data_IF_012704393428
#
_entry.id   IF_012704393428
#
_cell.length_a   1.000
_cell.length_b   1.000
_cell.length_c   1.000
_cell.angle_alpha   90.00
_cell.angle_beta   90.00
_cell.angle_gamma   90.00
#
_symmetry.space_group_name_H-M   'P 1'
#
loop_
_entity.id
_entity.type
_entity.pdbx_description
1 polymer ?
#
# COMPACT_ATOMS: atom_id res chain seq x y z
N UNK A 1 -10.18 -30.24 -22.94
CA UNK A 1 -10.59 -31.42 -21.38
C UNK A 1 -10.69 -30.46 -20.45
N UNK A 2 -11.35 -30.08 -19.91
CA UNK A 2 -12.27 -29.41 -18.71
C UNK A 2 -11.29 -29.80 -17.27
N UNK A 3 -10.40 -29.66 -16.64
CA UNK A 3 -10.78 -29.90 -15.40
C UNK A 3 -10.88 -28.90 -14.27
N UNK A 4 -11.76 -28.26 -14.05
CA UNK A 4 -11.22 -26.94 -12.50
C UNK A 4 -10.58 -27.56 -11.75
N UNK A 5 -9.95 -26.40 -11.00
CA UNK A 5 -8.54 -26.85 -9.98
C UNK A 5 -9.06 -25.29 -9.07
N UNK A 6 -10.50 -24.96 -8.65
CA UNK A 6 -10.68 -24.21 -7.48
C UNK A 6 -10.00 -24.30 -6.25
N UNK A 7 -9.42 -23.58 -5.43
CA UNK A 7 -9.51 -23.58 -3.92
C UNK A 7 -8.24 -24.50 -3.73
N UNK A 8 -6.86 -23.78 -2.96
CA UNK A 8 -5.92 -24.71 -2.83
C UNK A 8 -3.84 -23.29 -2.63
N UNK A 9 -4.68 -22.14 -3.20
CA UNK A 9 -2.51 -21.61 -3.10
C UNK A 9 -2.47 -21.35 -1.77
N UNK A 10 -3.05 -21.06 -0.75
CA UNK A 10 -2.73 -20.70 0.41
C UNK A 10 -2.36 -22.30 1.57
N UNK A 11 -2.51 -23.14 1.01
CA UNK A 11 -1.95 -24.59 2.24
C UNK A 11 -0.83 -24.61 2.23
N UNK A 12 0.14 -23.65 3.18
CA UNK A 12 1.33 -23.61 3.60
C UNK A 12 1.40 -24.97 4.60
N UNK A 13 2.16 -25.95 4.07
CA UNK A 13 1.89 -27.18 4.88
C UNK A 13 2.70 -27.26 6.09
N UNK A 14 2.52 -26.98 7.50
CA UNK A 14 2.99 -27.09 8.77
C UNK A 14 4.48 -27.73 8.74
N UNK A 15 5.47 -26.15 9.29
CA UNK A 15 6.63 -26.94 9.37
C UNK A 15 7.01 -26.84 7.64
N UNK A 16 6.35 -26.34 6.51
CA UNK A 16 7.10 -26.42 5.49
C UNK A 16 7.57 -24.84 5.05
N UNK A 17 8.74 -24.21 4.80
CA UNK A 17 8.86 -22.90 3.79
C UNK A 17 8.80 -22.91 2.52
N UNK A 18 7.75 -21.85 2.03
CA UNK A 18 7.31 -21.75 0.82
C UNK A 18 7.69 -20.28 0.35
N UNK A 19 8.19 -20.20 -0.99
CA UNK A 19 8.58 -19.35 -1.52
C UNK A 19 7.51 -18.40 -2.49
N UNK A 20 6.92 -17.26 -1.78
CA UNK A 20 5.97 -16.57 -2.52
C UNK A 20 6.44 -14.99 -2.84
N UNK A 21 6.20 -14.95 -4.50
CA UNK A 21 6.13 -13.62 -5.01
C UNK A 21 5.39 -12.84 -4.15
N UNK A 22 6.00 -11.55 -3.53
CA UNK A 22 5.12 -10.41 -3.48
C UNK A 22 5.76 -9.28 -3.71
N UNK A 23 4.83 -8.27 -3.92
CA UNK A 23 5.06 -6.84 -4.25
C UNK A 23 4.91 -6.03 -2.62
N UNK A 24 5.79 -5.30 -2.35
CA UNK A 24 6.19 -4.46 -1.44
C UNK A 24 6.97 -3.28 -1.79
N UNK A 25 6.10 -2.15 -1.23
CA UNK A 25 7.04 -0.57 -1.02
C UNK A 25 7.96 -0.50 0.28
N UNK A 26 8.92 0.36 0.28
CA UNK A 26 9.42 1.21 2.11
C UNK A 26 8.21 2.06 2.10
N UNK A 27 8.12 2.07 3.26
CA UNK A 27 6.86 2.97 3.94
C UNK A 27 8.03 4.28 4.78
N UNK A 28 9.28 4.13 4.71
CA UNK A 28 9.80 5.18 5.29
C UNK A 28 11.14 5.19 4.30
N UNK A 29 11.39 6.67 4.13
CA UNK A 29 12.56 6.79 3.29
C UNK A 29 13.33 6.83 4.12
N UNK A 30 14.75 7.00 3.73
CA UNK A 30 16.43 6.97 4.24
C UNK A 30 16.46 6.25 5.24
N UNK A 31 15.75 5.27 6.07
CA UNK A 31 16.23 4.26 7.06
C UNK A 31 17.26 3.70 6.57
N UNK A 32 17.99 2.80 7.66
CA UNK A 32 19.22 1.93 7.34
C UNK A 32 18.89 1.05 6.39
N UNK A 33 19.70 0.71 5.58
CA UNK A 33 19.80 -0.79 4.98
C UNK A 33 18.97 -1.99 5.73
N UNK A 34 18.28 -2.67 6.13
CA UNK A 34 17.90 -3.66 6.62
C UNK A 34 19.23 -4.94 7.01
N UNK A 35 19.84 -5.29 7.79
CA UNK A 35 20.46 -6.00 8.66
C UNK A 35 20.32 -7.75 8.89
N UNK A 36 20.86 -7.96 8.36
CA UNK A 36 20.45 -10.12 8.63
C UNK A 36 20.12 -10.40 9.74
N UNK A 37 21.04 -9.40 10.96
CA UNK A 37 20.59 -9.45 12.51
C UNK A 37 20.22 -8.67 13.13
N UNK A 38 18.91 -7.96 12.42
CA UNK A 38 17.70 -7.25 12.87
C UNK A 38 16.21 -8.56 13.06
N UNK A 39 15.88 -8.49 13.96
CA UNK A 39 14.47 -8.67 14.82
C UNK A 39 13.49 -8.24 13.59
N UNK A 40 13.03 -8.69 13.03
CA UNK A 40 11.77 -8.53 12.12
C UNK A 40 10.69 -9.41 12.89
N UNK A 41 9.48 -8.15 12.75
CA UNK A 41 8.40 -9.15 12.92
C UNK A 41 7.23 -8.27 12.42
N UNK A 42 6.02 -9.06 11.63
CA UNK A 42 5.22 -9.01 10.70
C UNK A 42 4.36 -7.86 11.84
N UNK A 43 3.87 -7.13 11.70
CA UNK A 43 3.12 -5.98 12.50
C UNK A 43 1.46 -5.49 11.04
N UNK A 44 0.28 -5.40 12.12
CA UNK A 44 -1.02 -5.24 10.93
C UNK A 44 -0.68 -4.07 10.27
N UNK A 45 -0.73 -3.78 9.16
CA UNK A 45 -0.97 -1.96 8.61
C UNK A 45 -1.34 -0.85 9.20
N UNK A 46 -2.51 -1.28 9.82
CA UNK A 46 -3.73 -0.55 10.76
C UNK A 46 -2.80 0.27 12.14
N UNK A 47 -1.98 -0.45 12.82
CA UNK A 47 -1.25 -0.07 13.46
C UNK A 47 0.29 1.15 13.41
N UNK A 48 1.08 0.73 12.37
CA UNK A 48 1.90 1.80 11.46
C UNK A 48 0.92 2.89 10.91
N UNK A 49 0.16 2.62 9.91
CA UNK A 49 -0.51 3.22 9.11
C UNK A 49 -1.44 4.42 9.26
N UNK A 50 -1.69 5.42 9.83
CA UNK A 50 -2.98 6.42 10.29
C UNK A 50 -3.73 7.11 9.14
N UNK A 51 -3.23 6.92 7.92
CA UNK A 51 -3.83 7.75 7.21
C UNK A 51 -4.58 6.76 6.21
N UNK A 52 -5.71 7.18 6.04
CA UNK A 52 -6.28 6.33 5.42
C UNK A 52 -6.26 6.04 3.58
N UNK A 53 -5.72 7.59 2.93
CA UNK A 53 -5.09 6.97 1.12
C UNK A 53 -4.41 5.99 1.64
N UNK A 54 -3.19 5.96 2.28
CA UNK A 54 -2.19 5.65 2.59
C UNK A 54 -2.22 3.95 2.51
N UNK A 55 -3.40 3.82 3.61
CA UNK A 55 -4.04 2.41 3.63
C UNK A 55 -4.21 1.88 2.42
N UNK A 56 -5.31 2.62 1.72
CA UNK A 56 -5.75 2.01 0.08
C UNK A 56 -4.69 1.91 -0.62
N UNK A 57 -3.70 2.51 -0.81
CA UNK A 57 -2.43 2.74 -1.97
C UNK A 57 -2.13 1.44 -1.33
N UNK A 58 -1.48 0.99 -0.29
CA UNK A 58 -1.22 -0.38 0.04
C UNK A 58 -2.08 -1.24 -0.38
N UNK A 59 -3.24 -1.14 -0.06
CA UNK A 59 -4.15 -2.34 -0.75
C UNK A 59 -3.92 -2.26 -2.14
N UNK A 60 -3.78 -1.40 -3.08
CA UNK A 60 -3.81 -1.31 -4.29
C UNK A 60 -1.82 -1.84 -5.20
N UNK A 61 -1.11 -1.45 -3.74
CA UNK A 61 0.53 -2.13 -4.58
C UNK A 61 0.13 -3.56 -4.20
N UNK A 62 -0.84 -4.08 -2.91
CA UNK A 62 -0.92 -5.43 -2.77
C UNK A 62 -2.00 -6.52 -3.92
N UNK A 63 -2.03 -5.96 -4.82
CA UNK A 63 -3.22 -6.80 -5.83
C UNK A 63 -1.77 -7.09 -6.95
N UNK A 64 -0.22 -6.85 -7.05
CA UNK A 64 0.65 -6.99 -7.49
C UNK A 64 0.51 -6.39 -9.24
N UNK A 65 -0.46 -5.26 -9.39
CA UNK A 65 -0.97 -4.74 -10.69
C UNK A 65 -0.15 -3.85 -11.23
N UNK A 66 -0.08 -3.03 -9.95
CA UNK A 66 0.94 -1.60 -9.96
C UNK A 66 2.52 -1.77 -9.64
N UNK A 67 3.02 -1.04 -10.69
CA UNK A 67 4.85 -0.80 -10.81
C UNK A 67 5.24 -0.74 -9.50
N UNK A 68 6.06 -1.12 -9.37
CA UNK A 68 6.92 -1.48 -7.85
C UNK A 68 7.55 0.10 -7.59
N UNK A 69 8.23 0.77 -8.46
CA UNK A 69 8.04 2.14 -8.42
C UNK A 69 7.56 3.60 -8.45
N UNK A 70 6.34 3.21 -9.31
CA UNK A 70 5.87 4.30 -9.13
C UNK A 70 4.67 3.68 -7.83
N UNK A 71 4.72 3.09 -7.21
CA UNK A 71 4.12 2.33 -5.58
C UNK A 71 5.07 3.02 -5.05
N UNK A 72 5.99 2.80 -4.84
CA UNK A 72 7.17 3.14 -4.19
C UNK A 72 7.26 4.69 -4.05
N UNK A 73 6.91 5.77 -5.13
CA UNK A 73 7.28 7.03 -5.01
C UNK A 73 5.92 7.75 -4.29
N UNK A 74 4.82 7.03 -5.03
CA UNK A 74 3.65 6.94 -4.52
C UNK A 74 3.47 6.89 -2.55
N UNK A 75 4.20 5.74 -2.46
CA UNK A 75 4.10 5.89 -0.73
C UNK A 75 4.96 6.67 0.12
N UNK A 76 6.37 7.32 -0.56
CA UNK A 76 6.85 8.19 0.05
C UNK A 76 6.03 9.77 -0.22
N UNK A 77 5.56 10.02 -1.30
CA UNK A 77 4.58 11.12 -1.41
C UNK A 77 3.46 11.02 0.18
N UNK A 78 2.74 10.25 0.13
CA UNK A 78 2.09 9.82 1.40
C UNK A 78 2.77 10.12 2.79
N UNK A 79 3.78 9.09 2.91
CA UNK A 79 3.83 9.06 4.23
C UNK A 79 5.16 9.87 4.68
N UNK A 80 6.04 10.25 3.76
CA UNK A 80 7.34 11.48 4.59
C UNK A 80 6.76 12.87 3.82
N UNK A 81 5.65 12.83 3.17
CA UNK A 81 5.25 14.30 2.20
C UNK A 81 6.19 14.31 1.15
N UNK A 82 7.13 13.82 0.76
CA UNK A 82 7.88 14.24 -0.12
C UNK A 82 7.19 14.99 -1.27
N UNK A 83 7.99 16.09 -1.75
CA UNK A 83 7.09 16.44 -3.28
C UNK A 83 7.49 15.80 -4.37
N UNK A 84 6.63 16.20 -5.43
CA UNK A 84 7.08 15.09 -6.89
C UNK A 84 8.25 15.45 -7.27
N UNK A 85 8.95 17.16 -7.17
CA UNK A 85 10.15 17.78 -7.32
C UNK A 85 11.25 16.91 -7.15
N UNK A 86 10.90 16.98 -5.32
CA UNK A 86 11.85 16.00 -4.27
C UNK A 86 12.37 14.59 -4.59
N UNK A 87 11.24 13.72 -5.54
CA UNK A 87 11.24 12.22 -5.70
C UNK A 87 11.99 12.34 -7.33
N UNK A 88 11.55 13.05 -8.09
CA UNK A 88 11.90 13.65 -9.68
C UNK A 88 13.56 13.74 -9.61
N UNK A 89 14.47 14.66 -8.48
CA UNK A 89 15.57 15.06 -8.24
C UNK A 89 16.42 14.20 -7.77
N UNK A 90 15.73 12.81 -7.09
CA UNK A 90 16.32 11.69 -6.71
C UNK A 90 17.48 10.91 -7.50
N UNK A 91 18.96 10.45 -7.56
CA UNK A 91 19.12 10.26 -8.56
C UNK A 91 20.43 9.10 -7.27
N UNK A 92 20.55 7.96 -8.24
CA UNK A 92 21.44 6.70 -7.86
C UNK A 92 22.80 7.37 -8.16
N UNK A 93 23.82 6.99 -7.15
CA UNK A 93 25.07 7.83 -7.51
C UNK A 93 25.51 6.00 -7.74
N UNK A 94 26.59 6.11 -9.04
CA UNK A 94 27.25 4.20 -9.38
C UNK A 94 28.63 5.09 -8.83
N UNK A 95 28.84 3.73 -8.20
CA UNK A 95 30.43 3.58 -7.95
C UNK A 95 31.10 3.39 -9.08
N UNK A 96 32.31 4.18 -9.13
CA UNK A 96 33.28 3.60 -10.61
C UNK A 96 33.01 5.04 -11.97
N UNK A 97 32.28 6.15 -11.34
CA UNK A 97 32.18 7.18 -12.31
C UNK A 97 31.32 7.53 -13.59
N UNK A 98 30.33 6.93 -13.34
CA UNK A 98 29.28 6.51 -14.22
C UNK A 98 28.09 7.33 -14.11
N UNK A 99 27.63 7.97 -15.05
CA UNK A 99 26.63 9.19 -14.88
C UNK A 99 25.84 8.80 -13.49
N UNK A 100 25.62 9.09 -12.82
CA UNK A 100 24.05 9.25 -11.90
C UNK A 100 23.02 9.10 -12.37
N UNK A 101 22.46 7.91 -12.54
CA UNK A 101 20.68 7.46 -13.61
C UNK A 101 19.74 8.00 -12.86
N UNK A 102 18.42 8.44 -12.67
CA UNK A 102 17.38 9.06 -12.01
C UNK A 102 16.48 7.75 -11.35
N UNK A 103 16.36 7.80 -10.39
CA UNK A 103 15.55 6.88 -9.27
C UNK A 103 14.43 6.58 -9.59
N UNK A 104 13.54 7.30 -10.57
CA UNK A 104 12.48 7.16 -10.88
C UNK A 104 11.91 8.05 -12.24
N UNK A 105 11.60 7.20 -12.89
CA UNK A 105 11.31 7.38 -14.74
C UNK A 105 10.34 8.56 -14.56
N UNK A 106 10.00 9.38 -15.58
CA UNK A 106 9.09 10.87 -15.30
C UNK A 106 7.30 9.76 -15.95
N UNK A 107 7.60 8.86 -16.65
CA UNK A 107 6.02 7.74 -16.52
C UNK A 107 5.84 7.33 -15.11
N UNK A 108 6.84 7.08 -14.04
CA UNK A 108 6.56 6.40 -12.74
C UNK A 108 6.37 7.27 -11.82
N UNK A 109 6.50 8.42 -12.04
CA UNK A 109 5.96 9.31 -11.06
C UNK A 109 4.44 10.21 -11.66
N UNK A 110 4.52 10.16 -13.53
CA UNK A 110 3.18 10.22 -13.45
C UNK A 110 2.07 9.34 -13.44
N UNK A 111 2.66 8.04 -13.06
CA UNK A 111 1.60 7.33 -12.45
C UNK A 111 1.39 6.80 -11.14
N UNK A 112 2.43 7.62 -10.37
CA UNK A 112 2.69 7.20 -8.86
C UNK A 112 1.32 8.78 -8.37
N UNK A 113 1.25 9.87 -9.07
CA UNK A 113 0.49 10.57 -8.98
C UNK A 113 -0.76 10.41 -9.04
N UNK A 114 -1.26 9.94 -10.56
CA UNK A 114 -2.95 9.00 -10.50
C UNK A 114 -2.72 7.93 -9.58
N UNK A 115 -2.19 6.76 -8.85
CA UNK A 115 -2.06 6.60 -7.96
C UNK A 115 -2.43 6.86 -6.42
N UNK A 116 -1.65 8.13 -6.47
CA UNK A 116 -2.15 8.81 -4.91
C UNK A 116 -3.58 9.68 -4.98
N UNK A 117 -3.99 9.92 -6.17
CA UNK A 117 -5.43 10.22 -6.73
C UNK A 117 -6.51 9.70 -6.49
N UNK A 118 -6.14 8.34 -7.08
CA UNK A 118 -7.26 7.16 -6.69
C UNK A 118 -7.32 7.21 -5.35
N UNK A 119 -5.99 6.81 -4.63
CA UNK A 119 -6.08 6.34 -3.25
C UNK A 119 -7.06 7.43 -2.46
N UNK A 120 -6.88 9.03 -2.78
CA UNK A 120 -7.72 9.33 -2.34
C UNK A 120 -9.45 9.36 -2.03
N UNK A 121 -9.81 9.10 -3.39
CA UNK A 121 -11.04 8.89 -3.91
C UNK A 121 -12.05 7.79 -2.98
N UNK A 122 -10.74 6.72 -3.07
CA UNK A 122 -11.17 5.60 -2.37
C UNK A 122 -11.13 5.71 -0.71
N UNK A 123 -10.73 6.60 -0.30
CA UNK A 123 -10.28 6.84 1.06
C UNK A 123 -11.73 7.68 1.47
N UNK A 124 -12.12 8.74 0.40
CA UNK A 124 -13.35 9.55 1.05
C UNK A 124 -14.09 8.34 0.69
N UNK A 125 -14.55 8.07 -0.75
CA UNK A 125 -15.71 6.89 -0.13
C UNK A 125 -16.00 5.69 0.73
N UNK A 126 -14.97 5.43 1.31
CA UNK A 126 -14.96 4.62 2.74
C UNK A 126 -15.38 5.45 3.73
N UNK A 127 -15.10 6.65 4.21
CA UNK A 127 -15.27 7.60 5.47
C UNK A 127 -17.50 7.80 4.87
N UNK A 128 -17.49 7.85 3.36
CA UNK A 128 -18.81 8.19 3.01
C UNK A 128 -19.60 7.00 3.57
N UNK A 129 -19.14 5.70 3.12
CA UNK A 129 -19.90 4.33 3.12
C UNK A 129 -20.06 4.20 5.14
N UNK A 130 -19.09 4.72 5.37
CA UNK A 130 -19.16 3.93 7.03
C UNK A 130 -20.01 5.21 7.27
N UNK A 131 -20.40 6.38 7.59
CA UNK A 131 -21.40 7.41 8.08
C UNK A 131 -23.02 6.83 7.48
N UNK A 132 -22.92 6.59 6.47
CA UNK A 132 -23.67 5.81 5.99
C UNK A 132 -24.36 4.86 6.53
N UNK A 133 -23.79 3.97 6.95
CA UNK A 133 -24.04 3.07 7.72
C UNK A 133 -24.42 3.14 9.02
N UNK A 134 -23.84 4.03 9.98
CA UNK A 134 -23.32 4.23 11.06
C UNK A 134 -25.00 5.20 11.37
N UNK A 135 -25.48 5.73 10.23
CA UNK A 135 -27.12 6.51 10.34
C UNK A 135 -27.90 5.61 10.24
N UNK A 136 -27.65 4.52 9.36
CA UNK A 136 -28.54 3.45 9.41
C UNK A 136 -29.06 2.67 10.70
N UNK A 137 -27.73 2.23 11.41
CA UNK A 137 -27.69 1.90 12.68
C UNK A 137 -28.59 2.20 13.84
N UNK A 138 -28.54 3.67 14.03
CA UNK A 138 -28.98 4.24 14.92
C UNK A 138 -30.59 4.63 14.62
N UNK A 139 -30.70 4.54 13.28
CA UNK A 139 -32.82 4.69 12.84
C UNK A 139 -33.14 3.55 13.20
N UNK A 140 -32.42 2.62 13.36
CA UNK A 140 -32.72 1.03 13.95
C UNK A 140 -32.80 0.81 15.18
N UNK A 141 -32.39 0.98 16.10
CA UNK A 141 -32.36 1.12 17.47
C UNK A 141 -33.48 2.16 17.79
N UNK A 142 -33.63 3.41 17.43
CA UNK A 142 -34.74 4.15 17.91
C UNK A 142 -36.26 3.24 18.00
N UNK A 143 -36.48 2.32 16.69
CA UNK A 143 -37.37 2.54 16.16
C UNK A 143 -37.77 0.65 16.91
N UNK A 144 -36.70 0.17 17.94
CA UNK A 144 -37.19 -1.29 18.54
C UNK A 144 -37.36 -0.90 20.15
N UNK A 145 -37.74 0.55 20.71
CA UNK A 145 -37.60 0.69 22.07
C UNK A 145 -38.88 1.29 22.36
N UNK A 146 -39.84 1.01 21.54
CA UNK A 146 -41.18 1.64 21.24
C UNK A 146 -42.10 0.61 21.34
N UNK A 147 -42.11 -0.86 21.94
CA UNK A 147 -43.05 -1.91 21.82
C UNK A 147 -42.39 -2.63 22.73
N UNK A 148 -43.35 -1.98 24.07
CA UNK A 148 -43.73 -2.82 25.41
C UNK A 148 -44.88 -1.33 25.93
#
# INVERSE_FOLDING_TARGET
RAGGAGCGFFSIPPEKTVSVPYTSVCLEHGKAEPAPRMEYRMVPTEEMVKDPALQELLLLVATGRVNQQAGQAAAWHLADKMSWQELAAKSVKHLGGAAPTPYFNQAELQYASQLVSIAHARARNREESTETASTTKSRTETGRSFEK
#
